data_IF_046563759817
#
_entry.id   IF_046563759817
#
_cell.length_a   1.000
_cell.length_b   1.000
_cell.length_c   1.000
_cell.angle_alpha   90.00
_cell.angle_beta   90.00
_cell.angle_gamma   90.00
#
_symmetry.space_group_name_H-M   'P 1'
#
loop_
_entity.id
_entity.type
_entity.pdbx_description
1 polymer ?
#
# COMPACT_ATOMS: atom_id res chain seq x y z
N UNK A 1 -23.54 4.63 9.18
CA UNK A 1 -23.51 5.89 8.23
C UNK A 1 -21.77 6.12 8.68
N UNK A 2 -20.86 6.23 9.40
CA UNK A 2 -19.31 5.43 9.20
C UNK A 2 -19.12 4.98 7.74
N UNK A 3 -18.75 3.56 7.93
CA UNK A 3 -18.59 2.64 6.61
C UNK A 3 -19.25 2.89 5.92
N UNK A 4 -21.03 3.25 5.65
CA UNK A 4 -21.85 3.89 4.43
C UNK A 4 -21.07 4.80 3.79
N UNK A 5 -20.44 6.10 4.61
CA UNK A 5 -19.69 7.05 3.83
C UNK A 5 -18.60 6.75 2.91
N UNK A 6 -17.83 5.55 3.93
CA UNK A 6 -16.70 5.01 3.78
C UNK A 6 -16.24 4.50 2.22
N UNK A 7 -17.50 3.83 2.48
CA UNK A 7 -17.72 2.13 1.07
C UNK A 7 -18.44 3.69 0.03
N UNK A 8 -19.20 3.77 0.16
CA UNK A 8 -20.06 4.65 -0.95
C UNK A 8 -19.06 5.83 -1.99
N UNK A 9 -18.34 6.58 -1.04
CA UNK A 9 -17.09 7.57 -1.33
C UNK A 9 -16.10 6.48 -2.04
N UNK A 10 -15.79 5.24 -1.71
CA UNK A 10 -14.43 4.45 -2.09
C UNK A 10 -14.98 3.76 -3.35
N UNK A 11 -16.12 3.54 -3.36
CA UNK A 11 -17.12 3.66 -4.97
C UNK A 11 -16.94 3.74 -5.94
N UNK A 12 -17.43 5.17 -5.25
CA UNK A 12 -17.54 6.07 -6.31
C UNK A 12 -16.02 6.49 -6.93
N UNK A 13 -15.07 6.86 -6.19
CA UNK A 13 -13.51 7.36 -6.47
C UNK A 13 -13.15 6.21 -7.25
N UNK A 14 -13.24 4.72 -7.13
CA UNK A 14 -13.08 3.77 -8.44
C UNK A 14 -13.22 3.36 -9.26
N UNK A 15 -14.47 4.06 -9.57
CA UNK A 15 -15.43 3.93 -10.79
C UNK A 15 -14.98 5.11 -11.89
N UNK A 16 -14.61 6.27 -11.31
CA UNK A 16 -13.75 7.49 -11.65
C UNK A 16 -12.23 6.79 -12.15
N UNK A 17 -11.54 6.21 -12.06
CA UNK A 17 -10.86 5.54 -12.43
C UNK A 17 -9.28 6.35 -11.19
N UNK A 18 -9.72 6.82 -10.05
CA UNK A 18 -9.01 7.65 -9.37
C UNK A 18 -7.87 7.08 -8.45
N UNK A 19 -6.35 6.99 -8.85
CA UNK A 19 -5.26 6.71 -8.21
C UNK A 19 -6.27 5.86 -6.69
N UNK A 20 -6.13 4.65 -6.51
CA UNK A 20 -6.06 3.92 -5.22
C UNK A 20 -6.17 4.67 -3.79
N UNK A 21 -4.29 5.47 -3.87
CA UNK A 21 -3.95 6.24 -2.56
C UNK A 21 -4.90 7.17 -2.62
N UNK A 22 -5.31 7.68 -3.73
CA UNK A 22 -6.04 9.26 -3.67
C UNK A 22 -7.38 8.78 -3.16
N UNK A 23 -8.05 7.75 -3.62
CA UNK A 23 -9.27 7.25 -3.20
C UNK A 23 -9.48 7.12 -2.09
N UNK A 24 -8.85 6.14 -1.02
CA UNK A 24 -8.72 5.62 -0.06
C UNK A 24 -8.46 7.19 0.93
N UNK A 25 -7.31 8.27 0.82
CA UNK A 25 -7.67 9.06 1.30
C UNK A 25 -8.87 9.99 1.83
N UNK A 26 -9.25 10.54 0.18
CA UNK A 26 -10.62 10.99 0.58
C UNK A 26 -11.91 10.67 1.05
N UNK A 27 -11.69 9.27 0.55
CA UNK A 27 -12.82 8.51 1.26
C UNK A 27 -12.53 8.73 3.03
N UNK A 28 -11.80 8.53 3.60
CA UNK A 28 -11.12 8.79 4.80
C UNK A 28 -11.50 9.81 5.69
N UNK A 29 -10.88 10.86 5.15
CA UNK A 29 -11.69 12.48 5.28
C UNK A 29 -13.08 12.53 4.97
N UNK A 30 -13.55 12.37 4.32
CA UNK A 30 -14.80 12.82 3.88
C UNK A 30 -15.38 11.85 5.21
N UNK A 31 -15.41 10.96 5.24
CA UNK A 31 -15.62 9.91 6.48
C UNK A 31 -15.80 10.63 7.96
N UNK A 32 -14.42 10.85 8.17
CA UNK A 32 -13.94 11.70 9.48
C UNK A 32 -14.50 13.25 9.58
N UNK A 33 -14.89 13.85 8.79
CA UNK A 33 -15.52 14.98 8.34
C UNK A 33 -17.37 15.04 8.67
N UNK A 34 -17.77 13.89 7.96
CA UNK A 34 -19.39 14.58 8.32
C UNK A 34 -19.58 13.89 9.53
N UNK A 35 -19.07 12.86 10.34
CA UNK A 35 -18.92 12.03 11.24
C UNK A 35 -18.92 12.90 12.71
N UNK A 36 -18.07 13.92 12.33
CA UNK A 36 -17.17 14.44 13.41
C UNK A 36 -16.65 14.65 15.26
N UNK A 37 -17.03 12.98 15.27
CA UNK A 37 -16.32 12.55 16.79
C UNK A 37 -15.15 12.00 17.12
N UNK A 38 -14.11 12.55 15.93
CA UNK A 38 -12.78 11.95 15.99
C UNK A 38 -12.02 12.65 16.69
N UNK A 39 -11.65 12.15 17.44
CA UNK A 39 -10.29 12.78 18.03
C UNK A 39 -8.86 12.95 17.32
N UNK A 40 -8.51 14.09 17.03
CA UNK A 40 -7.71 14.54 16.10
C UNK A 40 -6.47 13.52 16.64
N UNK A 41 -6.21 13.66 17.22
CA UNK A 41 -4.63 13.42 18.25
C UNK A 41 -4.39 11.84 18.06
N UNK A 42 -5.69 10.95 18.04
CA UNK A 42 -5.89 9.13 16.95
C UNK A 42 -6.04 9.58 15.92
N UNK A 43 -6.14 10.46 14.87
CA UNK A 43 -6.07 10.22 13.44
C UNK A 43 -4.34 10.99 13.15
N UNK A 44 -3.48 11.48 14.13
CA UNK A 44 -2.33 11.59 13.68
C UNK A 44 -1.27 10.55 14.40
N UNK A 45 -1.92 10.14 15.58
CA UNK A 45 -1.17 8.64 15.66
C UNK A 45 -1.24 7.24 14.93
N UNK A 46 -2.51 7.10 14.47
CA UNK A 46 -2.68 6.25 13.07
C UNK A 46 -1.89 6.33 11.75
N UNK A 47 -2.10 7.88 10.99
CA UNK A 47 -0.83 8.17 10.63
C UNK A 47 0.05 7.85 10.50
N UNK A 48 0.92 7.94 11.87
CA UNK A 48 2.48 7.90 11.89
C UNK A 48 2.51 6.15 12.09
N UNK A 49 1.84 5.40 12.61
CA UNK A 49 1.66 4.14 13.02
C UNK A 49 1.76 3.52 11.49
N UNK A 50 0.75 4.22 10.13
CA UNK A 50 0.78 3.29 9.34
C UNK A 50 2.34 3.63 7.82
N UNK A 51 3.27 5.11 8.57
CA UNK A 51 4.31 5.20 8.21
C UNK A 51 5.67 4.32 8.73
N UNK A 52 4.94 3.19 9.66
CA UNK A 52 5.51 3.33 10.50
C UNK A 52 5.58 0.99 9.95
N UNK A 53 5.04 1.24 8.97
CA UNK A 53 4.44 -0.40 8.16
C UNK A 53 5.87 -1.26 7.78
N UNK A 54 6.36 -2.26 8.06
CA UNK A 54 6.51 -3.33 7.58
C UNK A 54 6.84 -3.07 5.71
N UNK A 55 5.25 -2.68 5.20
CA UNK A 55 5.78 -2.78 4.19
C UNK A 55 6.33 -1.85 3.21
N UNK A 56 6.19 -0.60 4.07
CA UNK A 56 7.19 0.25 3.36
C UNK A 56 8.97 0.27 3.48
N UNK A 57 9.10 -0.49 4.62
CA UNK A 57 10.80 -0.79 4.45
C UNK A 57 11.06 -2.38 4.00
N UNK A 58 9.67 -3.25 3.49
CA UNK A 58 9.68 -4.32 2.33
C UNK A 58 10.18 -3.73 1.10
N UNK A 59 10.04 -2.94 0.74
CA UNK A 59 10.05 -2.71 -0.39
C UNK A 59 11.76 -2.26 -0.82
N UNK A 60 12.44 -1.14 0.10
CA UNK A 60 13.59 -0.83 -0.94
C UNK A 60 14.53 -1.94 -0.16
N UNK A 61 14.39 -2.84 0.50
CA UNK A 61 15.24 -3.77 1.40
C UNK A 61 14.93 -4.84 0.51
N UNK A 62 13.88 -5.14 -0.67
CA UNK A 62 13.91 -6.02 -1.47
C UNK A 62 14.07 -5.92 -2.82
N UNK A 63 14.52 -3.72 -3.07
CA UNK A 63 14.86 -3.71 -3.63
C UNK A 63 16.80 -3.79 -3.35
N UNK A 64 17.00 -3.73 -2.82
CA UNK A 64 18.52 -4.04 -1.94
C UNK A 64 19.06 -5.63 -2.58
N UNK A 65 17.83 -6.36 -1.89
CA UNK A 65 18.10 -7.72 -1.99
C UNK A 65 18.46 -8.10 -3.69
N UNK A 66 17.61 -7.35 -4.56
CA UNK A 66 17.40 -7.83 -5.64
C UNK A 66 18.77 -7.31 -6.37
N UNK A 67 19.72 -6.11 -5.92
CA UNK A 67 20.63 -5.92 -6.56
C UNK A 67 21.70 -6.48 -6.06
N UNK A 68 21.79 -7.45 -4.67
CA UNK A 68 22.49 -7.85 -3.97
C UNK A 68 22.51 -9.48 -5.03
N UNK A 69 21.52 -10.13 -5.23
CA UNK A 69 21.27 -11.13 -6.26
C UNK A 69 21.68 -11.16 -7.74
N UNK A 70 21.12 -10.09 -7.96
CA UNK A 70 21.73 -9.35 -9.49
C UNK A 70 23.17 -9.72 -9.71
N UNK A 71 24.30 -8.97 -8.76
CA UNK A 71 25.33 -8.76 -8.56
C UNK A 71 26.11 -10.08 -8.54
N UNK A 72 25.32 -10.97 -7.28
CA UNK A 72 26.06 -12.13 -6.70
C UNK A 72 25.43 -13.28 -8.13
N UNK A 73 24.82 -12.98 -9.32
CA UNK A 73 24.30 -13.75 -9.73
C UNK A 73 23.16 -15.08 -9.63
N UNK A 74 22.67 -14.87 -8.62
CA UNK A 74 21.92 -15.87 -7.97
C UNK A 74 20.77 -15.73 -8.99
N UNK A 75 20.64 -14.20 -9.17
CA UNK A 75 19.15 -14.12 -9.85
C UNK A 75 19.41 -14.87 -11.36
N UNK A 76 20.47 -15.31 -11.81
CA UNK A 76 20.97 -15.86 -13.18
C UNK A 76 20.92 -17.11 -12.93
N UNK A 77 21.29 -18.02 -11.72
CA UNK A 77 21.63 -19.14 -11.51
C UNK A 77 19.93 -19.82 -11.17
N UNK A 78 19.05 -18.74 -10.63
CA UNK A 78 17.88 -19.48 -10.57
C UNK A 78 16.69 -19.60 -11.93
N UNK A 79 16.88 -18.62 -12.68
CA UNK A 79 16.66 -18.55 -13.84
C UNK A 79 16.96 -19.71 -14.83
N UNK A 80 18.11 -19.86 -14.96
CA UNK A 80 19.38 -21.18 -15.97
C UNK A 80 18.85 -22.31 -14.86
N UNK A 81 18.08 -22.36 -13.98
CA UNK A 81 17.42 -23.83 -12.91
C UNK A 81 15.54 -23.64 -13.30
N UNK A 82 14.80 -22.87 -13.50
CA UNK A 82 13.96 -22.59 -13.78
C UNK A 82 14.08 -23.07 -15.26
N UNK A 83 14.86 -22.40 -15.97
CA UNK A 83 14.84 -23.18 -17.56
C UNK A 83 14.92 -24.17 -17.60
N UNK A 84 16.10 -25.11 -16.84
CA UNK A 84 16.54 -26.66 -17.14
C UNK A 84 14.96 -27.40 -16.54
N UNK A 85 14.30 -26.72 -15.76
CA UNK A 85 13.12 -27.60 -15.21
C UNK A 85 11.80 -27.61 -16.88
N UNK A 86 11.90 -26.93 -17.15
CA UNK A 86 10.87 -26.15 -18.09
C UNK A 86 11.19 -26.34 -19.38
N UNK A 87 12.16 -26.43 -19.99
CA UNK A 87 12.83 -27.04 -21.15
C UNK A 87 13.19 -25.38 -22.53
#
# INVERSE_FOLDING_TARGET
MTTEVLILSLLFLFAINTPIAIAIGVASVTAILIQGDFNLMMVVQRMFGGTDSFHLMAVPLFMFTGTIMEAGGISRRIIDFANALVG
#
